data_IF_298646880522
#
_entry.id   IF_298646880522
#
_cell.length_a   1.000
_cell.length_b   1.000
_cell.length_c   1.000
_cell.angle_alpha   90.00
_cell.angle_beta   90.00
_cell.angle_gamma   90.00
#
_symmetry.space_group_name_H-M   'P 1'
#
loop_
_entity.id
_entity.type
_entity.pdbx_description
1 polymer ?
#
# COMPACT_ATOMS: atom_id res chain seq x y z
N UNK A 1 11.83 -69.43 -29.09
CA UNK A 1 12.46 -68.18 -28.71
C UNK A 1 13.18 -67.40 -27.40
N UNK A 2 14.57 -67.72 -27.39
CA UNK A 2 14.82 -66.86 -27.09
C UNK A 2 15.24 -65.26 -27.07
N UNK A 3 14.41 -64.48 -26.25
CA UNK A 3 14.61 -63.31 -26.35
C UNK A 3 15.85 -62.49 -25.99
N UNK A 4 16.50 -62.26 -26.76
CA UNK A 4 17.68 -61.37 -26.78
C UNK A 4 17.39 -60.22 -25.62
N UNK A 5 18.02 -60.11 -24.12
CA UNK A 5 18.07 -59.03 -23.29
C UNK A 5 18.78 -57.54 -24.06
N UNK A 6 18.17 -56.86 -23.76
CA UNK A 6 19.59 -55.86 -24.37
C UNK A 6 20.10 -55.50 -23.31
N UNK A 7 21.53 -55.75 -23.71
CA UNK A 7 23.21 -55.05 -22.80
C UNK A 7 22.64 -53.43 -21.99
N UNK A 8 22.04 -53.02 -21.08
CA UNK A 8 22.56 -51.69 -20.53
C UNK A 8 23.82 -51.56 -20.93
N UNK A 9 24.44 -50.69 -21.38
CA UNK A 9 25.96 -49.96 -21.32
C UNK A 9 26.16 -50.11 -19.77
N UNK A 10 27.54 -50.20 -19.37
CA UNK A 10 27.68 -50.26 -17.31
C UNK A 10 27.43 -48.63 -17.42
N UNK A 11 26.67 -47.88 -16.55
CA UNK A 11 27.06 -47.00 -16.09
C UNK A 11 28.28 -46.49 -15.59
N UNK A 12 29.51 -45.23 -16.65
CA UNK A 12 30.53 -45.01 -16.39
C UNK A 12 31.15 -44.81 -14.78
N UNK A 13 31.91 -45.91 -13.85
CA UNK A 13 32.35 -45.42 -12.49
C UNK A 13 32.75 -44.18 -12.53
N UNK A 14 33.08 -43.75 -13.24
CA UNK A 14 33.61 -42.41 -13.28
C UNK A 14 32.72 -40.99 -12.58
N UNK A 15 32.48 -40.83 -11.69
CA UNK A 15 32.14 -39.61 -10.94
C UNK A 15 33.09 -38.47 -11.54
N UNK A 16 32.53 -38.16 -12.71
CA UNK A 16 32.98 -36.73 -13.72
C UNK A 16 31.89 -36.48 -13.67
N UNK A 17 31.87 -35.26 -12.80
CA UNK A 17 30.62 -34.33 -12.64
C UNK A 17 30.31 -33.50 -14.15
N UNK A 18 28.83 -33.99 -14.73
CA UNK A 18 28.51 -33.51 -16.29
C UNK A 18 28.64 -32.45 -16.13
N UNK A 19 29.27 -31.29 -16.65
CA UNK A 19 29.66 -29.92 -17.09
C UNK A 19 28.36 -29.52 -17.78
N UNK A 20 27.42 -29.32 -17.39
CA UNK A 20 25.91 -28.82 -17.50
C UNK A 20 26.57 -27.40 -18.54
N UNK A 21 26.32 -27.29 -19.34
CA UNK A 21 26.61 -25.89 -20.36
C UNK A 21 25.13 -24.74 -19.31
N UNK A 22 26.17 -24.38 -18.57
CA UNK A 22 25.10 -22.89 -18.06
C UNK A 22 24.65 -22.45 -18.96
N UNK A 23 23.35 -22.77 -19.54
CA UNK A 23 22.32 -22.21 -20.19
C UNK A 23 22.64 -20.77 -20.03
N UNK A 24 23.28 -20.00 -20.64
CA UNK A 24 23.79 -18.59 -20.59
C UNK A 24 22.77 -17.55 -20.90
N UNK A 25 21.60 -17.85 -20.87
CA UNK A 25 20.30 -16.97 -21.11
C UNK A 25 19.53 -17.33 -19.39
N UNK A 26 20.48 -16.59 -18.89
CA UNK A 26 19.66 -15.83 -17.49
C UNK A 26 18.64 -14.60 -18.23
N UNK A 27 17.80 -15.17 -19.54
CA UNK A 27 16.48 -14.08 -19.50
C UNK A 27 15.81 -13.30 -18.40
N UNK A 28 16.07 -12.14 -18.29
CA UNK A 28 15.47 -11.82 -17.13
C UNK A 28 14.48 -11.64 -17.04
N UNK A 29 13.63 -12.33 -16.60
CA UNK A 29 12.11 -12.66 -17.39
C UNK A 29 11.60 -11.13 -16.07
N UNK A 30 11.06 -10.15 -17.28
CA UNK A 30 10.58 -9.05 -16.33
C UNK A 30 9.04 -9.59 -15.28
N UNK A 31 8.98 -10.07 -14.31
CA UNK A 31 7.92 -9.94 -13.75
C UNK A 31 7.24 -8.79 -13.65
N UNK A 32 6.29 -8.82 -13.97
CA UNK A 32 5.35 -7.64 -13.68
C UNK A 32 4.65 -8.10 -12.71
N UNK A 33 4.60 -7.10 -11.63
CA UNK A 33 3.92 -7.36 -10.50
C UNK A 33 2.49 -7.36 -10.46
N UNK A 34 2.21 -8.54 -9.60
CA UNK A 34 0.25 -9.22 -10.01
C UNK A 34 -0.46 -8.09 -9.49
N UNK A 35 -1.93 -8.39 -10.36
CA UNK A 35 -2.55 -7.27 -10.02
C UNK A 35 -3.17 -7.33 -7.95
N UNK A 36 -3.26 -6.22 -8.12
CA UNK A 36 -3.87 -6.02 -6.46
C UNK A 36 -5.16 -6.92 -5.80
N UNK A 37 -5.06 -7.62 -4.63
CA UNK A 37 -5.79 -8.57 -4.48
C UNK A 37 -7.25 -7.55 -3.54
N UNK A 38 -7.04 -6.51 -3.35
CA UNK A 38 -8.00 -5.83 -2.50
C UNK A 38 -8.07 -5.68 -0.86
N UNK A 39 -6.75 -6.11 -0.38
CA UNK A 39 -6.39 -6.41 0.39
C UNK A 39 -5.36 -5.48 0.85
N UNK A 40 -5.04 -4.73 2.09
CA UNK A 40 -3.95 -3.55 2.32
C UNK A 40 -3.94 -2.09 1.42
N UNK A 41 -2.95 -1.78 1.78
CA UNK A 41 -2.45 -0.71 0.88
C UNK A 41 -2.03 -1.13 -0.41
N UNK A 42 -2.17 0.00 -1.66
CA UNK A 42 -1.17 -0.53 -2.73
C UNK A 42 0.33 -0.36 -2.92
N UNK A 43 0.81 0.05 -1.95
CA UNK A 43 2.06 0.78 -1.76
C UNK A 43 2.70 -0.64 -0.83
N UNK A 44 1.82 -1.47 0.41
CA UNK A 44 2.31 -2.39 1.31
C UNK A 44 2.77 -3.68 0.14
N UNK A 45 1.72 -3.79 -0.76
CA UNK A 45 1.24 -5.19 -1.58
C UNK A 45 2.64 -5.02 -2.47
N UNK A 46 2.84 -3.79 -2.96
CA UNK A 46 4.20 -3.46 -3.86
C UNK A 46 5.61 -4.16 -3.10
N UNK A 47 5.86 -3.00 -1.62
CA UNK A 47 6.83 -3.96 -0.65
C UNK A 47 6.94 -5.51 -0.59
N UNK A 48 5.54 -6.12 -0.48
CA UNK A 48 5.50 -7.87 -0.53
C UNK A 48 6.02 -8.40 -2.13
N UNK A 49 6.05 -7.99 -2.93
CA UNK A 49 6.70 -7.97 -4.34
C UNK A 49 7.56 -7.73 -4.56
N UNK A 50 8.64 -7.09 -3.69
CA UNK A 50 9.69 -6.53 -4.00
C UNK A 50 10.78 -8.08 -2.98
N UNK A 51 10.10 -8.26 -1.88
CA UNK A 51 11.47 -8.77 -1.19
C UNK A 51 10.74 -10.05 -0.49
N UNK A 52 11.27 -11.35 0.19
CA UNK A 52 10.79 -12.42 0.81
C UNK A 52 10.68 -11.76 2.49
N UNK A 53 11.59 -10.74 3.15
CA UNK A 53 10.93 -10.19 3.88
C UNK A 53 10.47 -8.83 4.07
N UNK A 54 9.08 -8.55 4.26
CA UNK A 54 8.38 -7.24 4.08
C UNK A 54 9.12 -6.10 5.11
N UNK A 55 9.61 -5.48 4.18
CA UNK A 55 10.22 -4.33 5.04
C UNK A 55 8.81 -3.42 5.33
N UNK A 56 8.44 -2.82 6.09
CA UNK A 56 7.29 -1.28 6.26
C UNK A 56 7.94 -0.28 5.20
N UNK A 57 7.04 0.18 4.58
CA UNK A 57 6.94 1.19 3.58
C UNK A 57 7.62 2.65 4.48
N UNK A 58 8.51 3.14 3.94
CA UNK A 58 8.94 4.07 3.96
C UNK A 58 8.37 5.24 3.70
N UNK A 59 7.57 6.04 4.81
CA UNK A 59 6.70 7.40 4.55
C UNK A 59 7.63 8.01 4.03
N UNK A 60 7.49 9.35 3.31
CA UNK A 60 8.24 10.35 3.00
C UNK A 60 8.92 11.18 3.98
N UNK A 61 10.09 11.05 4.61
CA UNK A 61 10.24 11.28 6.17
C UNK A 61 10.98 12.96 5.59
N UNK A 62 10.80 12.97 4.20
CA UNK A 62 11.49 14.91 4.10
C UNK A 62 10.30 15.67 4.34
N UNK A 63 9.06 14.85 3.68
CA UNK A 63 7.91 15.76 3.24
C UNK A 63 7.80 15.98 5.10
N UNK A 64 7.39 15.06 6.02
CA UNK A 64 7.14 15.12 7.06
C UNK A 64 7.82 16.23 7.72
N UNK A 65 9.13 16.02 7.89
CA UNK A 65 10.19 16.54 8.52
C UNK A 65 10.23 18.35 7.89
N UNK A 66 10.10 18.54 6.71
CA UNK A 66 9.78 19.54 6.31
C UNK A 66 8.71 20.38 6.69
N UNK A 67 7.69 19.84 6.82
CA UNK A 67 6.34 20.65 6.79
C UNK A 67 5.67 20.52 8.17
N UNK A 68 6.24 19.49 9.50
CA UNK A 68 5.66 19.00 10.39
C UNK A 68 5.62 20.27 11.27
N UNK A 69 7.11 20.48 11.35
CA UNK A 69 7.44 21.74 12.20
C UNK A 69 8.82 22.92 11.91
N UNK A 70 7.89 23.69 11.22
CA UNK A 70 8.89 24.72 11.42
C UNK A 70 8.51 26.24 12.44
N UNK A 71 9.66 25.38 13.48
CA UNK A 71 8.70 25.84 14.96
C UNK A 71 7.85 25.73 15.53
N UNK A 72 6.77 26.75 16.48
CA UNK A 72 5.45 26.14 17.26
C UNK A 72 4.18 26.06 16.42
N UNK A 73 4.15 26.27 15.00
CA UNK A 73 3.30 26.86 14.06
C UNK A 73 3.35 24.90 13.09
N UNK A 74 1.83 24.03 13.27
CA UNK A 74 1.74 22.89 12.57
C UNK A 74 0.88 23.73 11.17
N UNK A 75 1.00 23.50 10.32
CA UNK A 75 0.49 23.74 8.87
C UNK A 75 -0.37 22.95 8.93
N UNK A 76 -1.73 23.24 9.76
CA UNK A 76 -3.02 22.38 9.22
C UNK A 76 -3.87 23.66 8.92
N UNK A 77 -3.98 23.33 7.48
CA UNK A 77 -5.18 24.15 6.68
C UNK A 77 -6.67 23.95 7.22
N UNK A 78 -7.43 24.97 7.89
CA UNK A 78 -8.93 24.22 8.48
C UNK A 78 -10.03 25.65 7.33
N UNK A 79 -10.66 24.54 6.58
CA UNK A 79 -11.94 25.26 6.10
C UNK A 79 -13.17 24.98 6.75
N UNK A 80 -14.32 25.71 6.59
CA UNK A 80 -15.29 25.65 7.20
C UNK A 80 -16.26 24.88 5.81
N UNK A 81 -17.35 24.23 5.97
CA UNK A 81 -17.32 22.75 4.49
C UNK A 81 -19.23 22.83 4.90
N UNK A 82 -19.86 22.57 3.72
CA UNK A 82 -21.07 22.59 3.68
C UNK A 82 -21.53 21.25 2.95
N UNK A 83 -22.61 20.46 2.85
CA UNK A 83 -22.75 19.38 1.84
C UNK A 83 -23.81 19.90 1.09
N UNK A 84 -23.57 19.91 -0.26
CA UNK A 84 -24.64 20.50 -1.29
C UNK A 84 -25.25 18.94 -1.88
N UNK A 85 -26.11 18.90 -1.09
CA UNK A 85 -27.29 17.78 -1.28
C UNK A 85 -28.80 18.39 -0.90
N UNK A 86 -29.98 17.52 -1.73
CA UNK A 86 -31.25 18.04 -1.70
C UNK A 86 -31.73 17.80 -0.91
N UNK A 87 -31.79 17.32 0.47
CA UNK A 87 -32.13 16.75 1.76
C UNK A 87 -31.50 17.75 2.45
N UNK A 88 -32.84 18.54 2.95
CA UNK A 88 -33.40 19.50 3.86
C UNK A 88 -32.04 19.27 5.08
N UNK A 89 -32.39 18.36 5.72
CA UNK A 89 -31.65 18.14 7.35
C UNK A 89 -29.99 17.63 7.04
N UNK A 90 -29.81 17.64 5.72
CA UNK A 90 -28.15 17.13 5.57
C UNK A 90 -27.64 18.84 5.05
N UNK A 91 -28.21 19.80 4.32
CA UNK A 91 -28.52 21.20 4.16
C UNK A 91 -28.50 22.20 5.18
N UNK A 92 -28.35 21.55 6.56
CA UNK A 92 -28.20 22.51 7.80
C UNK A 92 -26.51 22.43 8.13
N UNK A 93 -26.10 21.03 7.85
CA UNK A 93 -24.66 20.81 8.33
C UNK A 93 -23.92 20.79 8.22
N UNK A 94 -23.17 21.73 9.39
CA UNK A 94 -21.98 21.99 8.93
C UNK A 94 -20.60 21.07 9.53
N UNK A 95 -19.32 21.30 8.65
CA UNK A 95 -18.42 20.85 8.77
C UNK A 95 -17.31 21.43 8.84
N UNK A 96 -16.26 21.32 9.19
CA UNK A 96 -14.26 21.24 9.55
C UNK A 96 -13.53 20.67 8.61
N UNK A 97 -13.59 21.04 7.60
CA UNK A 97 -12.11 20.03 6.99
C UNK A 97 -10.80 20.68 7.92
N UNK A 98 -9.95 20.01 8.25
CA UNK A 98 -8.52 19.80 8.67
C UNK A 98 -7.49 19.34 7.10
N UNK A 99 -6.95 19.96 6.50
CA UNK A 99 -5.89 19.45 5.67
C UNK A 99 -4.59 19.48 6.56
N UNK A 100 -3.93 18.37 6.68
CA UNK A 100 -2.42 18.03 7.48
C UNK A 100 -1.38 18.20 6.17
N UNK A 101 -0.53 19.17 6.16
CA UNK A 101 0.40 19.35 5.00
C UNK A 101 1.45 18.28 5.31
N UNK A 102 2.03 17.69 6.12
CA UNK A 102 2.80 16.62 6.92
C UNK A 102 2.28 15.32 6.08
N UNK A 103 1.40 14.82 6.23
CA UNK A 103 1.00 13.44 5.77
C UNK A 103 -0.43 13.85 4.67
N UNK A 104 -0.40 15.04 4.11
CA UNK A 104 -1.51 14.71 3.67
C UNK A 104 -3.37 14.27 3.68
N UNK A 105 -2.99 13.90 4.55
CA UNK A 105 -4.52 13.42 5.22
C UNK A 105 -5.10 14.32 5.55
N UNK A 106 -6.50 14.21 5.89
CA UNK A 106 -7.71 15.01 6.33
C UNK A 106 -8.47 14.58 7.03
N UNK A 107 -8.96 15.55 7.83
CA UNK A 107 -9.68 15.18 8.87
C UNK A 107 -11.33 16.06 9.00
N UNK A 108 -12.35 15.82 8.66
CA UNK A 108 -13.50 16.11 8.42
C UNK A 108 -14.39 16.05 10.23
N UNK A 109 -14.49 17.28 10.54
CA UNK A 109 -15.33 16.86 11.97
C UNK A 109 -16.52 17.57 11.76
N UNK A 110 -17.62 17.67 12.05
CA UNK A 110 -18.90 18.08 12.72
C UNK A 110 -18.87 18.20 14.28
N UNK A 111 -18.92 19.67 14.19
CA UNK A 111 -19.34 20.82 15.54
C UNK A 111 -20.71 20.55 16.25
N UNK A 112 -20.53 19.78 17.15
CA UNK A 112 -21.74 19.77 17.72
C UNK A 112 -23.05 21.02 18.10
N UNK A 113 -24.30 20.85 17.57
CA UNK A 113 -24.94 21.91 18.10
C UNK A 113 -26.31 21.44 18.79
N UNK A 114 -26.22 22.51 19.86
CA UNK A 114 -27.20 22.22 20.96
C UNK A 114 -28.31 21.90 20.48
N UNK A 115 -29.12 21.22 21.11
CA UNK A 115 -30.54 20.87 20.54
C UNK A 115 -31.08 20.01 19.39
N UNK A 116 -29.64 19.32 18.69
CA UNK A 116 -29.53 18.98 17.58
C UNK A 116 -30.42 17.35 17.46
N UNK A 117 -30.13 16.85 19.08
CA UNK A 117 -30.24 15.37 19.30
C UNK A 117 -29.60 14.61 18.73
N UNK A 118 -28.66 15.25 18.39
CA UNK A 118 -27.01 14.02 17.71
C UNK A 118 -26.28 13.73 19.10
N UNK A 119 -25.84 12.80 19.02
CA UNK A 119 -24.66 12.28 20.14
C UNK A 119 -23.49 13.33 19.55
N UNK A 120 -22.59 13.45 20.38
CA UNK A 120 -21.15 14.58 20.19
C UNK A 120 -20.41 13.65 18.85
N UNK A 121 -20.43 14.55 18.35
CA UNK A 121 -19.91 13.73 16.29
C UNK A 121 -18.29 13.63 17.12
N UNK A 122 -17.93 12.37 16.86
CA UNK A 122 -16.36 12.02 16.76
C UNK A 122 -15.86 12.27 15.22
N UNK A 123 -14.56 13.33 15.27
CA UNK A 123 -14.04 13.52 14.30
C UNK A 123 -13.75 12.25 13.19
N UNK A 124 -14.53 12.03 11.98
CA UNK A 124 -14.27 11.14 10.90
C UNK A 124 -12.81 11.29 10.27
N UNK A 125 -11.71 10.81 11.14
CA UNK A 125 -10.61 10.90 9.56
C UNK A 125 -10.90 10.14 8.09
N UNK A 126 -10.76 10.74 7.33
CA UNK A 126 -11.00 10.06 5.54
C UNK A 126 -9.16 10.39 5.49
N UNK A 127 -8.81 9.11 5.41
CA UNK A 127 -7.35 8.91 5.05
C UNK A 127 -7.79 8.67 3.06
N UNK A 128 -7.63 9.48 2.35
CA UNK A 128 -8.06 9.33 1.06
C UNK A 128 -6.20 8.58 0.55
N UNK A 129 -6.73 7.39 0.41
CA UNK A 129 -4.91 7.31 -0.48
C UNK A 129 -5.23 7.54 -1.64
#
# INVERSE_FOLDING_TARGET
MRLNMPQFAPFPDDFTPLKIPRLTQHTSVAHSNPPYNGWGSEEDSLANCHSLIPVPPQRDFVKFMAKDRFGYESHVLRFAAKMITDKALDQSRRFIISFYLADDTILVYEPPVKNSGKPESVGLIFLFD
#
